data_IF_926806655583
#
_entry.id   IF_926806655583
#
_cell.length_a   1.000
_cell.length_b   1.000
_cell.length_c   1.000
_cell.angle_alpha   90.00
_cell.angle_beta   90.00
_cell.angle_gamma   90.00
#
_symmetry.space_group_name_H-M   'P 1'
#
loop_
_entity.id
_entity.type
_entity.pdbx_description
1 polymer ?
#
# COMPACT_ATOMS: atom_id res chain seq x y z
N UNK A 1 -9.29 0.99 9.04
CA UNK A 1 -9.04 0.77 8.47
C UNK A 1 -9.12 -0.53 8.40
N UNK A 2 -10.19 -2.02 7.87
CA UNK A 2 -9.28 -3.12 8.20
C UNK A 2 -9.03 -3.79 6.11
N UNK A 3 -8.00 -4.93 6.91
CA UNK A 3 -7.77 -5.56 5.22
C UNK A 3 -8.70 -6.85 5.47
N UNK A 4 -8.70 -7.43 4.19
CA UNK A 4 -9.56 -8.00 3.54
C UNK A 4 -10.13 -9.36 4.82
N UNK A 5 -9.13 -9.75 5.55
CA UNK A 5 -9.51 -10.63 7.22
C UNK A 5 -10.07 -10.09 8.21
N UNK A 6 -10.26 -8.60 8.15
CA UNK A 6 -10.57 -8.05 9.45
C UNK A 6 -9.29 -8.00 10.49
N UNK A 7 -8.18 -7.52 9.41
CA UNK A 7 -7.18 -7.43 10.29
C UNK A 7 -7.23 -5.55 10.36
N UNK A 8 -6.50 -5.36 11.65
CA UNK A 8 -5.74 -3.89 11.72
C UNK A 8 -4.82 -3.49 10.73
N UNK A 9 -4.79 -3.23 9.63
CA UNK A 9 -3.93 -2.42 8.38
C UNK A 9 -3.34 -1.13 8.83
N UNK A 10 -4.36 -0.40 9.62
CA UNK A 10 -3.86 1.08 9.92
C UNK A 10 -4.65 1.66 10.65
N UNK A 11 -4.17 3.13 10.66
CA UNK A 11 -4.84 4.20 11.38
C UNK A 11 -5.25 5.13 10.13
N UNK A 12 -6.10 6.30 10.79
CA UNK A 12 -6.12 7.69 9.33
C UNK A 12 -6.67 8.79 10.72
N UNK A 13 -6.22 10.19 10.32
CA UNK A 13 -6.43 11.01 10.29
C UNK A 13 -7.42 12.10 9.34
N UNK A 14 -7.14 13.35 9.91
CA UNK A 14 -7.91 14.24 8.43
C UNK A 14 -6.79 14.15 7.25
N UNK A 15 -5.80 14.19 7.68
CA UNK A 15 -4.42 14.56 7.01
C UNK A 15 -4.20 13.59 6.34
N UNK A 16 -3.73 12.16 7.04
CA UNK A 16 -2.60 11.14 6.91
C UNK A 16 -3.77 9.90 6.99
N UNK A 17 -3.06 8.75 6.13
CA UNK A 17 -3.04 7.35 6.18
C UNK A 17 -1.84 6.60 7.21
N UNK A 18 -1.80 5.74 7.93
CA UNK A 18 -0.93 5.26 8.96
C UNK A 18 -0.86 3.93 8.75
N UNK A 19 -0.53 3.66 7.91
CA UNK A 19 -0.04 2.33 7.67
C UNK A 19 1.13 1.00 8.29
N UNK A 20 0.67 0.69 8.91
CA UNK A 20 1.01 -0.87 9.61
C UNK A 20 2.24 -1.84 8.91
N UNK A 21 3.28 -1.55 8.86
CA UNK A 21 4.10 -2.19 7.74
C UNK A 21 3.84 -3.87 7.98
N UNK A 22 4.04 -4.01 8.83
CA UNK A 22 3.40 -5.63 8.99
C UNK A 22 2.10 -6.15 8.40
N UNK A 23 1.53 -5.56 8.68
CA UNK A 23 -0.34 -5.97 8.41
C UNK A 23 -0.48 -5.55 6.99
N UNK A 24 0.29 -4.35 6.34
CA UNK A 24 0.14 -4.05 4.82
C UNK A 24 0.46 -5.05 3.79
N UNK A 25 1.90 -5.47 4.17
CA UNK A 25 2.29 -6.79 3.28
C UNK A 25 1.75 -7.65 3.58
N UNK A 26 0.87 -8.33 4.80
CA UNK A 26 0.12 -9.59 4.42
C UNK A 26 -1.16 -9.23 3.69
N UNK A 27 -1.97 -7.88 3.63
CA UNK A 27 -2.90 -7.45 2.89
C UNK A 27 -2.36 -7.40 1.70
N UNK A 28 -1.35 -6.99 1.08
CA UNK A 28 -0.79 -6.83 0.19
C UNK A 28 -0.48 -8.44 -0.51
N UNK A 29 0.17 -9.02 -0.06
CA UNK A 29 0.54 -10.40 -0.69
C UNK A 29 -0.78 -11.39 -0.93
N UNK A 30 -1.76 -11.29 -0.09
CA UNK A 30 -3.12 -11.95 0.29
C UNK A 30 -4.09 -10.94 -1.42
N UNK A 31 -3.48 -9.89 -1.40
CA UNK A 31 -4.30 -9.13 -2.90
C UNK A 31 -3.67 -9.47 -3.78
N UNK A 32 -2.59 -9.58 -4.16
CA UNK A 32 -1.71 -9.99 -5.40
C UNK A 32 -2.07 -11.49 -5.59
N UNK A 33 -1.74 -12.45 -4.44
CA UNK A 33 -2.24 -13.59 -4.52
C UNK A 33 -3.90 -13.82 -5.35
N UNK A 34 -4.73 -13.32 -5.03
CA UNK A 34 -6.00 -12.77 -5.17
C UNK A 34 -6.30 -12.46 -6.65
N UNK A 35 -5.46 -11.82 -6.68
CA UNK A 35 -5.31 -10.89 -8.32
C UNK A 35 -4.65 -11.78 -9.66
N UNK A 36 -3.87 -12.79 -8.98
CA UNK A 36 -2.98 -13.08 -9.79
C UNK A 36 -1.69 -12.11 -10.34
N UNK A 37 -1.56 -11.13 -9.90
CA UNK A 37 -0.46 -10.19 -9.81
C UNK A 37 0.60 -10.52 -9.69
N UNK A 38 1.19 -9.76 -10.42
CA UNK A 38 2.99 -10.19 -10.03
C UNK A 38 3.78 -8.90 -8.56
N UNK A 39 3.90 -10.10 -7.39
CA UNK A 39 3.79 -9.29 -6.20
C UNK A 39 5.42 -9.34 -5.87
N UNK A 40 5.50 -7.98 -5.71
CA UNK A 40 6.24 -7.58 -5.38
C UNK A 40 7.63 -8.33 -4.72
N UNK A 41 8.61 -8.35 -4.90
CA UNK A 41 10.07 -9.37 -4.65
C UNK A 41 10.28 -9.56 -3.06
N UNK A 42 10.15 -7.67 -2.69
CA UNK A 42 10.43 -7.71 -1.49
C UNK A 42 10.02 -6.66 -0.30
N UNK A 43 9.72 -6.55 0.82
CA UNK A 43 8.67 -4.96 1.78
C UNK A 43 9.48 -3.69 1.36
N UNK A 44 11.20 -3.85 1.26
CA UNK A 44 12.10 -3.07 0.82
C UNK A 44 11.42 -2.20 -0.81
N UNK A 45 11.70 -3.27 -1.61
CA UNK A 45 11.48 -2.72 -2.79
C UNK A 45 9.86 -1.95 -2.41
N UNK A 46 8.79 -2.62 -2.33
CA UNK A 46 7.58 -1.88 -2.24
C UNK A 46 7.35 -0.71 -1.23
N UNK A 47 7.99 -0.39 -0.30
CA UNK A 47 8.42 0.66 0.35
C UNK A 47 9.22 1.81 -0.56
N UNK A 48 10.33 1.72 -1.03
CA UNK A 48 11.02 2.01 -2.05
C UNK A 48 10.33 2.49 -3.41
N UNK A 49 9.58 1.76 -3.81
CA UNK A 49 8.52 1.84 -5.10
C UNK A 49 7.84 3.15 -4.55
N UNK A 50 7.00 3.00 -3.18
CA UNK A 50 6.11 3.94 -2.30
C UNK A 50 6.71 5.04 -2.25
N UNK A 51 7.78 5.18 -2.02
CA UNK A 51 8.77 6.64 -1.83
C UNK A 51 9.46 7.03 -2.95
N UNK A 52 9.68 6.59 -4.61
CA UNK A 52 9.72 7.03 -5.55
C UNK A 52 8.59 7.43 -6.31
N UNK A 53 7.50 7.32 -6.08
CA UNK A 53 5.94 7.46 -6.24
C UNK A 53 5.74 8.67 -5.42
N UNK A 54 6.53 9.30 -4.40
CA UNK A 54 5.57 10.48 -3.55
C UNK A 54 4.41 9.65 -3.07
N UNK A 55 4.52 8.53 -2.32
CA UNK A 55 3.04 8.22 -1.85
C UNK A 55 3.27 8.06 -0.76
N UNK A 56 4.41 7.78 -0.17
CA UNK A 56 4.67 7.52 1.61
C UNK A 56 5.10 9.38 1.64
N UNK A 57 5.32 9.27 2.83
CA UNK A 57 6.45 10.39 3.45
C UNK A 57 7.19 9.81 4.02
N UNK A 58 8.84 10.23 3.64
CA UNK A 58 10.13 9.86 4.01
C UNK A 58 10.74 10.41 4.94
N UNK A 59 11.54 10.12 6.06
CA UNK A 59 12.44 11.07 6.67
C UNK A 59 13.67 10.77 6.96
N UNK A 60 14.34 11.33 5.63
CA UNK A 60 15.92 11.21 5.57
C UNK A 60 15.70 9.51 4.84
N UNK A 61 16.69 8.75 5.02
CA UNK A 61 16.53 6.91 4.31
C UNK A 61 15.65 6.23 4.95
N UNK A 62 14.93 6.84 5.76
CA UNK A 62 13.56 5.80 6.33
C UNK A 62 12.40 6.08 5.84
N UNK A 63 11.89 4.87 4.82
CA UNK A 63 10.35 5.30 4.70
C UNK A 63 9.45 4.73 5.92
N UNK A 64 10.07 3.89 6.75
CA UNK A 64 9.04 3.43 7.38
C UNK A 64 9.60 4.71 8.79
N UNK A 65 8.58 5.51 9.65
CA UNK A 65 8.54 6.36 10.61
C UNK A 65 8.06 6.27 11.78
N UNK A 66 8.34 6.77 13.05
CA UNK A 66 7.70 7.24 13.92
C UNK A 66 6.35 7.36 13.92
N UNK A 67 5.28 7.20 14.15
CA UNK A 67 3.87 7.73 14.42
C UNK A 67 2.91 7.65 15.63
N UNK A 68 2.99 8.55 16.54
CA UNK A 68 2.24 8.60 17.46
C UNK A 68 0.15 8.30 17.10
N UNK A 69 0.12 6.80 17.37
CA UNK A 69 -1.09 6.29 17.53
C UNK A 69 -1.85 5.79 18.57
N UNK A 70 -2.97 5.77 18.92
CA UNK A 70 -3.23 5.27 20.44
C UNK A 70 -2.75 5.63 21.73
N UNK A 71 -2.05 6.48 21.64
CA UNK A 71 -1.23 7.27 22.77
C UNK A 71 0.21 5.98 22.81
N UNK A 72 0.60 5.73 21.80
CA UNK A 72 1.61 4.76 21.69
C UNK A 72 2.37 5.52 20.25
N UNK A 73 4.14 5.33 20.29
CA UNK A 73 4.66 5.29 19.19
C UNK A 73 4.78 4.50 18.90
N UNK A 74 4.29 4.45 17.19
CA UNK A 74 4.82 3.06 16.35
C UNK A 74 5.05 3.40 15.09
N UNK A 75 6.11 2.45 14.15
CA UNK A 75 6.38 2.25 13.24
C UNK A 75 5.64 2.12 12.03
N UNK A 76 5.31 3.68 11.15
CA UNK A 76 3.92 3.36 10.45
C UNK A 76 5.01 3.91 8.97
N UNK A 77 4.15 3.96 7.95
CA UNK A 77 4.11 4.13 6.70
C UNK A 77 3.22 4.85 6.63
N UNK A 78 3.86 6.59 6.63
CA UNK A 78 3.00 7.84 6.50
C UNK A 78 2.34 7.94 4.70
N UNK A 79 0.91 8.07 4.83
CA UNK A 79 0.47 8.39 3.32
C UNK A 79 -0.35 9.71 3.70
N UNK A 80 0.09 10.74 2.73
CA UNK A 80 -0.72 11.80 3.13
C UNK A 80 -2.05 11.79 2.01
N UNK A 81 -3.22 12.24 2.24
CA UNK A 81 -4.59 11.53 2.07
C UNK A 81 -4.37 12.25 0.59
N UNK A 82 -3.87 13.09 0.11
CA UNK A 82 -3.83 14.46 -1.11
C UNK A 82 -2.80 13.25 -2.07
N UNK A 83 -2.25 12.63 -1.57
CA UNK A 83 -1.50 11.38 -2.74
C UNK A 83 -1.95 10.42 -3.02
N UNK A 84 -3.23 9.92 -2.31
CA UNK A 84 -3.84 8.53 -2.64
C UNK A 84 -5.40 8.95 -3.66
N UNK A 85 -5.72 10.59 -4.23
CA UNK A 85 -6.59 10.57 -4.78
C UNK A 85 -6.28 10.03 -6.55
N UNK A 86 -5.07 11.34 -6.60
CA UNK A 86 -4.06 10.80 -7.82
C UNK A 86 -3.50 9.25 -8.18
N UNK A 87 -3.85 8.43 -7.29
CA UNK A 87 -3.44 6.36 -7.71
C UNK A 87 -5.02 6.13 -7.96
N UNK A 88 -5.40 6.77 -8.72
CA UNK A 88 -6.95 6.21 -9.22
C UNK A 88 -6.83 4.53 -9.62
N UNK A 89 -7.24 3.89 -8.91
CA UNK A 89 -7.71 2.23 -9.07
C UNK A 89 -7.00 2.20 -10.71
N UNK A 90 -6.37 1.66 -11.27
CA UNK A 90 -6.52 1.52 -12.71
C UNK A 90 -6.97 -0.09 -12.81
N UNK A 91 -8.18 -0.09 -12.95
CA UNK A 91 -9.00 -1.52 -13.48
C UNK A 91 -7.87 -1.76 -14.77
N UNK A 92 -7.07 -3.00 -14.14
CA UNK A 92 -6.30 -3.82 -15.56
C UNK A 92 -7.66 -4.17 -16.22
N UNK A 93 -7.70 -3.42 -17.37
CA UNK A 93 -8.73 -4.00 -18.29
C UNK A 93 -7.70 -5.33 -19.03
N UNK A 94 -8.47 -6.09 -18.40
CA UNK A 94 -8.50 -7.81 -19.53
C UNK A 94 -8.10 -7.28 -21.14
N UNK A 95 -7.18 -7.30 -21.75
CA UNK A 95 -6.80 -7.43 -23.12
C UNK A 95 -7.28 -8.71 -23.24
N UNK A 96 -8.55 -9.17 -23.37
CA UNK A 96 -9.31 -10.73 -23.85
C UNK A 96 -8.31 -10.38 -25.21
N UNK A 97 -7.14 -11.12 -25.95
CA UNK A 97 -6.91 -11.27 -27.33
C UNK A 97 -8.28 -12.23 -27.02
N UNK A 98 -9.14 -12.26 -28.07
CA UNK A 98 -9.77 -13.38 -29.70
C UNK A 98 -9.40 -13.25 -30.24
N UNK A 99 -8.66 -14.32 -30.20
CA UNK A 99 -7.96 -14.84 -31.56
C UNK A 99 -9.26 -15.99 -31.80
N UNK A 100 -10.05 -15.51 -32.69
CA UNK A 100 -10.96 -16.24 -33.68
C UNK A 100 -10.45 -16.26 -34.42
N UNK A 101 -9.64 -17.51 -35.23
CA UNK A 101 -9.88 -18.42 -36.41
C UNK A 101 -10.14 -17.46 -37.68
N UNK A 102 -8.87 -17.42 -38.11
CA UNK A 102 -9.75 -17.99 -40.50
C UNK A 102 -7.89 -18.26 -40.80
#
# INVERSE_FOLDING_TARGET
MGGLLGDLIGYYDDFYLYMLPPALWHSLQHFCIAEGSLFPFCKNTLYRMLANRKLIEVKGDRHVIPGWIKGKTQRVLKIPKGNICEVGVTEARDEVTNDSKR
#
